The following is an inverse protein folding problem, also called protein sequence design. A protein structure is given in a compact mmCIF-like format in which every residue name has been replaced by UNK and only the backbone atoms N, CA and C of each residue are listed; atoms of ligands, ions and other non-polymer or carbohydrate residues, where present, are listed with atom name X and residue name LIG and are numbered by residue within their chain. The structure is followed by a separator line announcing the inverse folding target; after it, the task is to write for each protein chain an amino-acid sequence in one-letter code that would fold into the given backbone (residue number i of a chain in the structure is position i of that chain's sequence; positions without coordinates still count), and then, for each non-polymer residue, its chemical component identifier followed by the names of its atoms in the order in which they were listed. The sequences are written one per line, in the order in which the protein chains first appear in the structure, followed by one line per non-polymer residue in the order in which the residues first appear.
data_IF_330914775995
#
_entry.id   IF_330914775995
#
_cell.length_a   1.000
_cell.length_b   1.000
_cell.length_c   1.000
_cell.angle_alpha   90.00
_cell.angle_beta   90.00
_cell.angle_gamma   90.00
#
_symmetry.space_group_name_H-M   'P 1'
#
loop_
_entity.id
_entity.type
_entity.pdbx_description
1 polymer ?
#
# COMPACT_ATOMS: atom_id res chain seq x y z
N UNK A 1 -5.93 19.84 31.12
CA UNK A 1 -5.40 19.84 30.02
C UNK A 1 -4.17 18.62 30.08
N UNK A 2 -3.81 17.84 31.37
CA UNK A 2 -2.59 16.98 31.27
C UNK A 2 -2.52 15.74 31.64
N UNK A 3 -4.22 15.47 31.79
CA UNK A 3 -4.83 13.93 31.85
C UNK A 3 -4.51 12.92 30.26
N UNK A 4 -4.64 13.55 29.40
CA UNK A 4 -4.75 12.80 28.07
C UNK A 4 -3.87 12.35 27.36
N UNK A 5 -2.47 12.68 27.56
CA UNK A 5 -1.08 12.47 27.18
C UNK A 5 -0.85 11.51 27.52
N UNK A 6 -1.50 11.03 28.99
CA UNK A 6 -0.55 9.82 29.49
C UNK A 6 -1.81 8.67 29.11
N UNK A 7 -2.39 8.69 28.97
CA UNK A 7 -3.28 7.24 28.35
C UNK A 7 -3.00 7.12 27.14
N UNK A 8 -2.29 7.83 25.82
CA UNK A 8 -1.47 7.70 24.85
C UNK A 8 -0.56 6.91 24.86
N UNK A 9 0.37 7.06 25.82
CA UNK A 9 1.57 6.39 25.80
C UNK A 9 1.63 5.12 26.31
N UNK A 10 0.84 5.03 27.31
CA UNK A 10 0.48 3.57 28.38
C UNK A 10 -0.28 2.25 27.14
N UNK A 11 -0.69 2.67 26.07
CA UNK A 11 -1.60 2.22 25.28
C UNK A 11 -0.19 1.37 23.84
N UNK A 12 -0.13 2.53 23.57
CA UNK A 12 1.27 1.58 22.65
C UNK A 12 2.47 1.17 23.56
N UNK A 13 2.66 0.78 24.83
CA UNK A 13 3.41 0.02 24.78
C UNK A 13 3.12 -1.41 25.30
N UNK A 14 1.67 -1.54 25.02
CA UNK A 14 0.81 -2.90 25.45
C UNK A 14 1.22 -3.80 23.92
N UNK A 15 0.91 -2.97 22.38
CA UNK A 15 0.46 -3.55 21.55
C UNK A 15 2.13 -3.91 20.79
N UNK A 16 3.07 -3.40 21.13
CA UNK A 16 4.24 -4.11 20.29
C UNK A 16 4.50 -5.39 20.84
N UNK A 17 3.66 -6.28 21.37
CA UNK A 17 3.94 -7.28 22.12
C UNK A 17 3.55 -8.61 20.82
N UNK A 18 2.64 -8.38 19.86
CA UNK A 18 1.76 -9.14 19.37
C UNK A 18 1.99 -9.32 18.04
N UNK A 19 2.59 -8.32 17.51
CA UNK A 19 3.78 -8.45 15.67
C UNK A 19 4.46 -9.16 15.56
N UNK A 20 5.10 -9.74 16.99
CA UNK A 20 6.16 -10.62 16.72
C UNK A 20 6.45 -12.33 16.52
N UNK A 21 5.16 -12.60 16.85
CA UNK A 21 4.87 -14.08 17.01
C UNK A 21 4.34 -14.95 15.29
N UNK A 22 4.35 -14.17 14.35
CA UNK A 22 3.75 -14.50 13.02
C UNK A 22 4.67 -15.23 12.16
N UNK A 23 5.85 -15.00 12.42
CA UNK A 23 6.30 -15.59 11.44
C UNK A 23 7.64 -16.82 11.77
N UNK A 24 7.02 -18.38 12.33
CA UNK A 24 8.08 -19.18 11.99
C UNK A 24 7.11 -20.31 11.72
N UNK A 25 7.04 -20.95 10.56
CA UNK A 25 6.48 -22.17 10.08
C UNK A 25 6.56 -22.63 8.77
N UNK A 26 7.65 -22.74 8.40
CA UNK A 26 7.78 -23.74 7.23
C UNK A 26 8.88 -25.40 7.96
N UNK A 27 8.09 -26.17 7.95
CA UNK A 27 8.23 -27.52 7.64
C UNK A 27 9.08 -28.32 6.86
N UNK A 28 10.31 -28.73 7.02
CA UNK A 28 10.82 -29.50 5.99
C UNK A 28 9.84 -30.79 6.05
N UNK A 29 10.31 -31.31 4.64
CA UNK A 29 9.61 -32.43 4.35
C UNK A 29 11.42 -33.41 3.63
N UNK A 30 11.93 -34.27 4.28
CA UNK A 30 12.97 -34.86 4.22
C UNK A 30 12.23 -36.08 3.49
N UNK A 31 13.08 -36.59 2.40
CA UNK A 31 12.47 -37.72 1.41
C UNK A 31 13.60 -37.97 0.86
N UNK A 32 13.93 -39.21 0.90
CA UNK A 32 14.78 -40.25 0.80
C UNK A 32 14.92 -40.93 -0.83
N UNK A 33 15.74 -40.62 -1.56
CA UNK A 33 17.06 -41.81 -1.50
C UNK A 33 16.98 -42.96 -3.02
N UNK A 34 18.07 -43.23 -3.22
CA UNK A 34 18.80 -44.36 -4.34
C UNK A 34 18.23 -44.13 -5.59
N UNK A 35 18.73 -44.15 -6.39
CA UNK A 35 20.16 -45.05 -6.75
C UNK A 35 20.28 -45.35 -8.23
N UNK A 36 21.95 -45.34 -8.61
CA UNK A 36 22.39 -45.91 -10.10
C UNK A 36 22.16 -45.95 -11.02
N UNK A 37 22.90 -45.54 -11.84
CA UNK A 37 24.11 -45.52 -13.10
C UNK A 37 23.37 -45.80 -14.46
N UNK A 38 24.69 -45.46 -14.98
CA UNK A 38 25.05 -45.55 -16.01
C UNK A 38 24.45 -45.05 -17.74
N UNK A 39 25.27 -45.08 -18.33
CA UNK A 39 25.68 -44.58 -19.65
C UNK A 39 25.24 -44.89 -20.59
N UNK A 40 25.75 -43.39 -22.12
CA UNK A 40 25.88 -44.07 -23.55
C UNK A 40 25.42 -43.40 -24.36
N UNK A 41 26.03 -42.69 -24.86
CA UNK A 41 26.03 -42.96 -26.41
C UNK A 41 24.85 -41.51 -27.11
N UNK A 42 25.64 -40.52 -27.65
CA UNK A 42 26.10 -40.05 -29.09
C UNK A 42 24.53 -39.63 -30.02
N UNK A 43 24.68 -38.25 -30.22
CA UNK A 43 24.37 -37.86 -31.47
C UNK A 43 23.61 -38.49 -32.66
N UNK A 44 22.73 -37.36 -33.19
CA UNK A 44 22.86 -37.11 -34.43
C UNK A 44 21.64 -36.11 -35.39
N UNK A 45 22.19 -35.25 -35.74
CA UNK A 45 21.22 -34.32 -36.67
C UNK A 45 20.03 -34.97 -37.29
N UNK A 46 18.70 -34.05 -37.48
CA UNK A 46 18.22 -33.85 -39.11
C UNK A 46 16.61 -33.32 -39.07
N UNK A 47 17.38 -31.57 -39.70
CA UNK A 47 15.80 -30.94 -40.37
C UNK A 47 15.09 -31.92 -40.91
N UNK A 48 13.21 -31.50 -40.84
CA UNK A 48 12.90 -31.03 -42.59
C UNK A 48 11.26 -31.11 -41.70
N UNK A 49 10.83 -29.92 -41.89
CA UNK A 49 9.79 -29.36 -42.87
C UNK A 49 8.65 -30.25 -43.02
N UNK A 50 6.99 -29.15 -42.91
CA UNK A 50 5.96 -29.78 -43.17
C UNK A 50 4.87 -29.64 -43.05
N UNK A 51 4.30 -28.55 -43.60
CA UNK A 51 3.01 -27.65 -43.37
C UNK A 51 1.95 -28.74 -43.31
N UNK A 52 1.18 -28.81 -43.11
CA UNK A 52 -0.42 -29.13 -43.36
C UNK A 52 -1.70 -28.28 -42.90
N UNK A 53 -2.23 -27.60 -43.35
CA UNK A 53 -3.33 -27.07 -43.08
C UNK A 53 -4.84 -27.88 -42.67
N UNK A 54 -5.64 -27.97 -41.79
CA UNK A 54 -6.59 -28.53 -42.34
C UNK A 54 -7.74 -27.34 -41.20
N UNK A 55 -8.58 -26.78 -41.86
CA UNK A 55 -9.66 -26.24 -41.26
C UNK A 55 -10.75 -27.38 -40.53
N UNK A 56 -11.45 -26.70 -39.35
CA UNK A 56 -12.74 -27.79 -38.71
C UNK A 56 -13.81 -26.52 -38.60
N UNK A 57 -15.30 -26.86 -39.06
CA UNK A 57 -16.16 -25.82 -39.23
C UNK A 57 -16.46 -25.30 -37.93
N UNK A 58 -17.36 -24.26 -38.24
CA UNK A 58 -18.01 -23.37 -37.24
C UNK A 58 -19.11 -23.76 -36.93
N UNK A 59 -19.41 -24.07 -35.89
CA UNK A 59 -21.04 -23.94 -35.35
C UNK A 59 -21.99 -22.91 -35.08
N UNK A 60 -22.24 -22.09 -35.85
CA UNK A 60 -22.83 -21.14 -35.26
C UNK A 60 -24.60 -21.39 -34.20
N UNK A 61 -24.58 -21.12 -32.81
CA UNK A 61 -25.75 -21.05 -32.50
C UNK A 61 -25.92 -20.11 -31.82
N UNK A 62 -26.98 -19.24 -32.13
CA UNK A 62 -27.62 -18.30 -32.04
C UNK A 62 -28.48 -18.09 -30.38
N UNK A 63 -27.89 -17.46 -29.78
CA UNK A 63 -28.34 -17.61 -28.20
C UNK A 63 -29.39 -16.15 -28.54
N UNK A 64 -30.77 -16.59 -28.51
CA UNK A 64 -31.61 -15.25 -28.22
C UNK A 64 -31.74 -14.49 -26.68
N UNK A 65 -31.38 -13.29 -27.22
CA UNK A 65 -31.10 -12.29 -26.09
C UNK A 65 -32.48 -12.50 -25.06
N UNK A 66 -33.05 -13.38 -24.35
CA UNK A 66 -34.32 -12.34 -23.71
C UNK A 66 -33.62 -11.31 -22.36
N UNK A 67 -34.18 -10.59 -22.84
CA UNK A 67 -34.59 -8.98 -22.31
C UNK A 67 -35.52 -9.30 -21.46
N UNK A 68 -35.06 -9.94 -19.45
CA UNK A 68 -36.15 -9.71 -18.85
C UNK A 68 -36.27 -8.25 -18.13
N UNK A 69 -36.46 -7.26 -18.00
CA UNK A 69 -36.79 -6.25 -17.43
C UNK A 69 -37.27 -6.70 -16.14
N UNK A 70 -36.11 -6.58 -15.07
CA UNK A 70 -36.57 -6.78 -13.59
C UNK A 70 -36.72 -5.13 -12.93
N UNK A 71 -37.60 -4.52 -12.74
CA UNK A 71 -37.78 -3.97 -12.17
C UNK A 71 -37.75 -4.22 -10.26
N UNK A 72 -37.16 -4.07 -9.65
CA UNK A 72 -37.43 -3.52 -8.22
C UNK A 72 -36.93 -4.47 -7.24
N UNK A 73 -35.96 -4.72 -6.64
CA UNK A 73 -35.17 -5.11 -5.85
C UNK A 73 -33.60 -4.67 -5.61
N UNK A 74 -33.41 -4.05 -5.33
CA UNK A 74 -32.03 -3.59 -4.65
C UNK A 74 -31.49 -4.67 -3.35
N UNK A 75 -31.15 -5.92 -4.08
CA UNK A 75 -30.33 -6.70 -2.81
C UNK A 75 -29.07 -6.24 -3.41
N UNK A 76 -28.68 -5.57 -1.98
CA UNK A 76 -27.25 -5.37 -1.61
C UNK A 76 -26.52 -6.62 -1.77
N UNK A 77 -25.75 -6.37 -3.08
CA UNK A 77 -24.96 -7.33 -3.72
C UNK A 77 -24.25 -7.83 -2.78
N UNK A 78 -24.36 -9.19 -3.00
CA UNK A 78 -23.68 -10.38 -1.72
C UNK A 78 -22.27 -10.38 -2.28
N UNK A 79 -21.50 -9.93 -3.61
CA UNK A 79 -20.58 -10.26 -4.24
C UNK A 79 -19.51 -9.84 -3.04
N UNK A 80 -17.68 -10.15 -3.47
CA UNK A 80 -16.95 -9.26 -2.73
C UNK A 80 -16.97 -7.95 -2.67
N UNK A 81 -15.78 -7.28 -1.87
CA UNK A 81 -15.15 -6.22 -2.14
C UNK A 81 -14.29 -5.88 -2.86
N UNK A 82 -13.84 -5.88 -3.59
CA UNK A 82 -12.80 -5.85 -4.61
C UNK A 82 -11.61 -4.34 -4.28
N UNK A 83 -10.58 -4.45 -3.60
CA UNK A 83 -9.82 -3.09 -3.59
C UNK A 83 -8.34 -3.41 -4.44
N UNK A 84 -7.57 -2.74 -4.59
CA UNK A 84 -6.00 -3.29 -5.22
C UNK A 84 -5.68 -2.02 -5.87
N UNK A 85 -4.20 -2.06 -5.77
CA UNK A 85 -3.41 -0.91 -6.41
C UNK A 85 -2.24 -0.64 -5.56
N UNK A 86 -1.47 0.49 -5.00
CA UNK A 86 -0.68 0.65 -4.58
C UNK A 86 -0.01 -0.18 -3.41
N UNK A 87 1.26 -0.33 -3.57
CA UNK A 87 1.99 -0.98 -2.45
C UNK A 87 2.31 -0.31 -1.33
N UNK A 88 2.06 1.01 -1.12
CA UNK A 88 2.47 1.84 -0.01
C UNK A 88 1.14 1.43 0.69
N UNK A 89 0.10 1.86 0.07
CA UNK A 89 -1.28 1.23 0.78
C UNK A 89 -1.62 -0.08 1.39
N UNK A 90 -1.17 -0.98 0.46
CA UNK A 90 -1.43 -2.36 0.51
C UNK A 90 -1.11 -2.91 2.47
N UNK A 91 -0.29 -2.67 2.94
CA UNK A 91 -0.15 -3.12 4.32
C UNK A 91 -1.77 -2.72 4.97
N UNK A 92 -2.32 -1.71 4.93
CA UNK A 92 -3.34 -0.59 6.36
C UNK A 92 -4.51 -1.13 4.95
N UNK A 93 -4.49 -1.75 3.76
CA UNK A 93 -6.04 -2.26 3.31
C UNK A 93 -5.87 -3.64 3.39
N UNK A 94 -4.74 -4.62 3.34
CA UNK A 94 -4.83 -5.87 3.61
C UNK A 94 -5.01 -6.57 4.99
N UNK A 95 -4.55 -5.83 5.69
CA UNK A 95 -4.51 -5.91 7.11
C UNK A 95 -5.95 -5.14 7.95
N UNK A 96 -6.53 -4.53 7.24
CA UNK A 96 -8.20 -3.96 7.29
C UNK A 96 -8.95 -5.20 6.90
N UNK A 97 -8.96 -5.75 5.43
CA UNK A 97 -8.99 -6.81 5.11
C UNK A 97 -9.54 -8.20 5.59
N UNK A 98 -7.94 -8.42 6.27
CA UNK A 98 -7.81 -9.56 7.53
C UNK A 98 -8.43 -9.51 8.28
N UNK A 99 -8.90 -8.38 9.43
CA UNK A 99 -9.71 -8.04 10.06
C UNK A 99 -11.08 -7.83 10.24
N UNK A 100 -11.40 -7.59 9.02
CA UNK A 100 -13.05 -7.48 8.08
C UNK A 100 -13.44 -9.26 8.24
N UNK A 101 -12.75 -10.36 7.20
CA UNK A 101 -13.16 -11.04 6.75
C UNK A 101 -12.94 -12.13 7.83
N UNK A 102 -11.80 -11.69 9.21
CA UNK A 102 -11.81 -12.57 10.62
C UNK A 102 -13.43 -12.72 11.19
N UNK A 103 -14.03 -11.08 10.64
CA UNK A 103 -15.32 -11.28 11.57
C UNK A 103 -15.63 -11.32 13.05
N UNK A 104 -14.34 -11.28 14.04
CA UNK A 104 -14.24 -11.73 15.17
C UNK A 104 -15.69 -11.21 16.15
N UNK A 105 -16.13 -12.17 16.82
CA UNK A 105 -17.09 -11.72 17.95
C UNK A 105 -16.80 -10.43 18.89
N UNK A 106 -17.86 -9.95 19.39
CA UNK A 106 -17.46 -8.79 20.55
C UNK A 106 -16.97 -9.08 21.78
N UNK A 107 -16.96 -10.62 21.94
CA UNK A 107 -16.67 -10.97 23.18
C UNK A 107 -14.78 -11.76 23.14
N UNK A 108 -14.58 -11.42 21.47
CA UNK A 108 -12.80 -11.51 21.40
C UNK A 108 -12.42 -10.04 21.22
N UNK A 109 -12.51 -9.29 22.82
CA UNK A 109 -11.74 -8.13 22.88
C UNK A 109 -9.77 -7.93 22.85
N UNK A 110 -9.49 -8.52 22.76
CA UNK A 110 -8.14 -8.79 21.90
C UNK A 110 -8.24 -7.97 20.23
N UNK A 111 -8.88 -9.05 19.44
CA UNK A 111 -8.99 -8.40 18.22
C UNK A 111 -10.11 -7.34 17.63
N UNK A 112 -11.32 -7.53 18.33
CA UNK A 112 -12.52 -6.39 18.54
C UNK A 112 -12.51 -5.88 19.87
N UNK A 113 -11.84 -4.68 20.34
CA UNK A 113 -11.78 -4.01 21.26
C UNK A 113 -13.05 -2.84 21.57
N UNK A 114 -13.95 -2.85 21.06
CA UNK A 114 -14.61 -1.99 20.56
C UNK A 114 -15.62 -1.02 21.57
N UNK A 115 -15.28 -1.46 23.36
CA UNK A 115 -15.62 -0.78 24.63
C UNK A 115 -14.26 0.11 24.70
N UNK A 116 -13.06 0.11 23.92
CA UNK A 116 -12.35 0.81 24.20
C UNK A 116 -12.12 2.48 23.37
N UNK A 117 -13.01 2.08 22.10
CA UNK A 117 -13.39 3.21 20.85
C UNK A 117 -14.66 3.76 21.55
N UNK A 118 -15.52 3.61 22.29
CA UNK A 118 -17.06 4.01 23.15
C UNK A 118 -17.87 3.41 22.15
N UNK A 119 -18.05 2.29 21.15
CA UNK A 119 -18.92 1.06 20.33
C UNK A 119 -19.55 0.57 21.70
N UNK A 120 -20.49 0.47 21.58
CA UNK A 120 -20.90 -0.26 22.32
C UNK A 120 -22.24 -1.01 21.20
N UNK A 121 -21.41 -2.28 21.22
CA UNK A 121 -22.29 -3.75 20.55
C UNK A 121 -22.46 -4.82 21.17
N UNK A 122 -23.17 -5.55 20.81
CA UNK A 122 -22.60 -7.44 20.65
C UNK A 122 -22.17 -7.97 19.42
N UNK A 123 -22.42 -6.94 18.19
CA UNK A 123 -22.39 -7.64 17.12
C UNK A 123 -20.88 -7.58 16.49
N UNK A 124 -20.32 -8.74 15.79
CA UNK A 124 -19.06 -9.14 15.20
C UNK A 124 -18.48 -7.71 14.34
N UNK A 125 -17.43 -8.19 14.25
CA UNK A 125 -16.59 -6.84 13.66
C UNK A 125 -17.14 -5.86 12.31
N UNK A 126 -17.09 -7.31 11.57
CA UNK A 126 -17.46 -6.41 9.98
C UNK A 126 -18.92 -6.75 10.09
N UNK A 127 -19.65 -7.33 11.04
CA UNK A 127 -21.71 -7.12 11.19
C UNK A 127 -21.54 -5.87 11.75
N UNK A 128 -21.05 -4.89 12.71
CA UNK A 128 -20.94 -3.92 13.04
C UNK A 128 -21.02 -2.65 11.87
N UNK A 129 -19.97 -2.81 11.39
CA UNK A 129 -19.34 -1.82 10.61
C UNK A 129 -20.35 -2.09 8.96
N UNK A 130 -20.55 -3.04 8.31
CA UNK A 130 -21.20 -3.54 7.34
C UNK A 130 -22.84 -2.92 8.13
N UNK A 131 -23.25 -3.30 9.03
CA UNK A 131 -24.58 -2.96 9.62
C UNK A 131 -25.13 -1.17 9.69
N UNK A 132 -24.17 -0.82 9.99
CA UNK A 132 -24.50 0.94 9.79
C UNK A 132 -24.95 1.14 8.50
N UNK A 133 -24.31 0.79 7.50
CA UNK A 133 -24.83 0.44 6.12
C UNK A 133 -26.03 -0.06 5.24
N UNK A 134 -26.61 -0.73 6.57
CA UNK A 134 -28.24 -1.43 6.34
C UNK A 134 -27.57 -3.05 5.57
N UNK A 135 -26.51 -3.61 6.03
CA UNK A 135 -26.39 -4.62 5.61
C UNK A 135 -26.97 -5.98 6.76
N UNK A 136 -27.09 -6.46 6.26
CA UNK A 136 -27.82 -8.03 7.42
C UNK A 136 -26.03 -8.39 7.83
N UNK A 137 -26.38 -9.05 8.84
CA UNK A 137 -25.13 -9.74 9.82
C UNK A 137 -25.02 -11.48 9.29
N UNK A 138 -23.76 -11.35 8.71
CA UNK A 138 -22.81 -12.47 7.97
C UNK A 138 -23.54 -13.86 8.80
N UNK A 139 -23.33 -15.41 7.97
CA UNK A 139 -24.10 -16.45 8.54
C UNK A 139 -22.95 -17.15 9.26
N UNK A 140 -22.91 -17.96 9.99
CA UNK A 140 -21.83 -18.47 10.53
C UNK A 140 -20.54 -17.95 11.01
N UNK A 141 -20.14 -16.76 11.06
CA UNK A 141 -19.46 -16.07 11.64
C UNK A 141 -18.43 -15.59 10.54
N UNK A 142 -19.44 -15.72 8.84
CA UNK A 142 -18.69 -14.87 7.99
C UNK A 142 -19.17 -13.36 8.10
N UNK A 143 -18.53 -12.63 7.23
CA UNK A 143 -19.02 -11.18 7.43
C UNK A 143 -19.87 -11.26 6.17
N UNK A 144 -20.64 -10.01 6.70
CA UNK A 144 -21.49 -9.69 5.20
C UNK A 144 -21.25 -9.70 3.78
N UNK A 145 -20.50 -9.22 3.54
CA UNK A 145 -19.35 -9.48 2.54
C UNK A 145 -18.14 -9.55 2.47
N UNK A 146 -17.26 -10.42 1.57
CA UNK A 146 -15.90 -10.58 1.68
C UNK A 146 -14.60 -9.72 1.66
N UNK A 147 -13.75 -9.15 1.52
CA UNK A 147 -13.11 -7.71 1.19
C UNK A 147 -12.11 -8.95 0.69
N UNK A 148 -11.57 -8.57 -0.57
CA UNK A 148 -10.47 -8.80 -1.26
C UNK A 148 -9.33 -7.61 -1.73
N UNK A 149 -8.07 -7.96 -1.38
CA UNK A 149 -6.95 -6.65 -1.51
C UNK A 149 -5.80 -7.42 -2.66
N UNK A 150 -5.66 -6.79 -3.84
CA UNK A 150 -4.75 -6.91 -5.32
C UNK A 150 -3.39 -5.81 -4.58
N UNK A 151 -2.71 -6.29 -4.84
CA UNK A 151 -1.23 -5.85 -4.83
C UNK A 151 -0.70 -5.59 -6.55
N UNK A 152 -0.52 -3.98 -7.04
CA UNK A 152 -0.21 -3.69 -8.29
C UNK A 152 0.53 -2.38 -7.82
N UNK A 153 0.33 -1.56 -8.46
CA UNK A 153 0.47 0.03 -8.45
C UNK A 153 -0.67 1.04 -8.63
N UNK A 154 -0.33 2.10 -7.96
CA UNK A 154 -1.20 3.23 -7.67
C UNK A 154 -2.10 3.80 -9.03
N UNK A 155 -1.40 3.73 -10.38
CA UNK A 155 -1.97 3.66 -11.60
C UNK A 155 -2.48 2.89 -11.92
N UNK A 156 -2.34 1.62 -11.82
CA UNK A 156 -3.02 0.45 -12.01
C UNK A 156 -4.23 0.57 -11.28
N UNK A 157 -4.43 0.88 -10.52
CA UNK A 157 -5.51 0.86 -9.05
C UNK A 157 -6.42 1.49 -9.54
N UNK A 158 -6.28 3.40 -10.16
CA UNK A 158 -7.04 4.00 -10.31
C UNK A 158 -7.37 4.13 -11.21
N UNK A 159 -7.02 3.04 -12.43
CA UNK A 159 -7.22 2.67 -13.70
C UNK A 159 -8.54 1.77 -13.45
N UNK A 160 -8.38 0.50 -12.88
CA UNK A 160 -9.38 -0.19 -12.69
C UNK A 160 -10.22 -0.08 -12.03
N UNK A 161 -10.51 0.84 -11.11
CA UNK A 161 -11.55 1.69 -10.56
C UNK A 161 -12.25 2.16 -11.14
N UNK A 162 -11.53 2.83 -12.35
CA UNK A 162 -12.41 3.88 -13.40
C UNK A 162 -12.97 2.44 -14.64
N UNK A 163 -12.67 1.74 -14.67
CA UNK A 163 -13.03 0.15 -15.31
C UNK A 163 -14.07 -0.32 -14.76
N UNK A 164 -14.39 0.01 -13.73
CA UNK A 164 -15.23 -1.19 -12.50
C UNK A 164 -14.78 -2.41 -12.15
N UNK A 165 -13.56 -2.19 -12.48
CA UNK A 165 -12.34 -3.64 -12.50
C UNK A 165 -12.25 -4.11 -11.08
N UNK A 166 -12.46 -2.68 -10.20
CA UNK A 166 -12.46 -3.07 -8.81
C UNK A 166 -13.09 -2.04 -8.28
N UNK A 167 -13.82 -2.16 -7.07
CA UNK A 167 -14.49 -1.32 -6.39
C UNK A 167 -13.54 -0.29 -5.62
N UNK A 168 -13.08 -0.60 -5.05
CA UNK A 168 -11.63 0.17 -4.34
C UNK A 168 -10.20 0.38 -4.98
N UNK A 169 -9.60 1.80 -5.28
CA UNK A 169 -8.18 1.72 -6.53
C UNK A 169 -7.38 2.86 -5.41
N UNK A 170 -6.71 1.57 -5.13
CA UNK A 170 -5.43 2.17 -3.76
C UNK A 170 -4.29 3.09 -4.22
N UNK A 171 -3.88 4.05 -4.02
CA UNK A 171 -3.13 5.25 -4.56
C UNK A 171 -2.22 5.41 -3.65
N UNK A 172 -1.10 6.21 -3.95
CA UNK A 172 -0.05 6.94 -3.03
C UNK A 172 0.25 8.30 -3.72
N UNK A 173 -0.13 8.83 -4.52
CA UNK A 173 -0.42 9.69 -5.45
C UNK A 173 -1.50 10.33 -5.80
N UNK A 174 -1.97 11.80 -5.98
CA UNK A 174 -2.82 11.92 -6.35
C UNK A 174 -3.39 11.44 -7.94
N UNK A 175 -4.85 11.34 -8.12
CA UNK A 175 -5.49 10.52 -9.50
C UNK A 175 -4.69 11.75 -10.70
N UNK A 176 -4.48 12.77 -10.42
CA UNK A 176 -4.30 13.75 -11.56
C UNK A 176 -2.53 13.39 -11.82
N UNK A 177 -1.69 13.37 -10.63
CA UNK A 177 -0.49 12.64 -10.76
C UNK A 177 -0.62 11.13 -11.51
N UNK A 178 -1.30 10.27 -11.58
CA UNK A 178 -1.42 8.69 -11.71
C UNK A 178 -1.94 8.71 -12.89
N UNK A 179 -2.95 9.59 -13.47
CA UNK A 179 -3.62 9.28 -14.95
C UNK A 179 -3.52 10.99 -15.36
N UNK A 180 -2.16 11.57 -15.99
CA UNK A 180 -2.30 12.71 -16.49
C UNK A 180 -2.97 13.36 -17.19
N UNK A 181 -3.11 12.62 -17.85
CA UNK A 181 -3.58 12.55 -19.68
C UNK A 181 -5.11 12.66 -19.51
N UNK A 182 -6.26 13.21 -18.82
CA UNK A 182 -7.81 13.27 -18.56
C UNK A 182 -8.13 14.74 -18.68
N UNK A 183 -9.44 14.74 -19.17
CA UNK A 183 -10.39 15.96 -19.33
C UNK A 183 -10.78 16.23 -18.07
N UNK A 184 -11.18 15.35 -17.17
CA UNK A 184 -11.69 15.27 -15.73
C UNK A 184 -11.46 14.01 -15.02
N UNK A 185 -11.56 14.56 -13.30
CA UNK A 185 -10.87 13.86 -12.24
C UNK A 185 -12.45 13.32 -11.42
N UNK A 186 -13.74 14.48 -12.04
CA UNK A 186 -14.36 14.45 -11.13
C UNK A 186 -15.26 13.45 -11.10
N UNK A 187 -15.64 12.27 -11.46
CA UNK A 187 -15.93 11.46 -11.08
C UNK A 187 -15.38 10.31 -10.01
N UNK A 188 -13.93 10.51 -9.37
CA UNK A 188 -13.30 10.13 -8.60
C UNK A 188 -13.33 10.72 -7.62
N UNK A 189 -14.00 9.68 -6.28
CA UNK A 189 -13.69 10.22 -5.01
C UNK A 189 -12.71 9.54 -4.26
N UNK A 190 -12.21 10.53 -3.52
CA UNK A 190 -10.88 10.56 -2.81
C UNK A 190 -11.50 10.35 -1.17
N UNK A 191 -10.71 9.45 -0.68
CA UNK A 191 -11.03 8.93 0.70
C UNK A 191 -9.87 8.80 0.92
N UNK A 192 -8.97 9.83 1.60
CA UNK A 192 -7.71 9.64 2.08
C UNK A 192 -8.11 9.28 3.42
N UNK A 193 -7.18 7.85 3.84
CA UNK A 193 -6.88 7.35 4.77
C UNK A 193 -5.46 6.79 5.74
N UNK A 194 -4.51 7.84 4.99
CA UNK A 194 -3.87 7.55 6.19
C UNK A 194 -2.64 9.20 5.58
N UNK A 195 -1.71 9.72 6.12
CA UNK A 195 -0.34 10.35 5.73
C UNK A 195 1.06 9.51 5.30
N UNK A 196 1.72 9.49 4.39
CA UNK A 196 2.84 8.68 4.60
C UNK A 196 4.00 9.99 4.36
N UNK A 197 4.74 9.64 5.00
CA UNK A 197 6.42 10.99 4.98
C UNK A 197 7.54 9.63 4.22
N UNK A 198 7.34 9.79 3.18
CA UNK A 198 8.59 9.37 2.19
C UNK A 198 10.05 9.91 2.75
N UNK A 199 10.66 8.79 3.54
CA UNK A 199 11.63 8.84 4.17
C UNK A 199 12.78 8.73 2.69
N UNK A 200 14.07 9.13 2.95
CA UNK A 200 15.31 8.93 2.42
C UNK A 200 16.10 8.06 2.80
N UNK A 201 16.34 6.88 2.55
CA UNK A 201 16.85 5.69 2.92
C UNK A 201 18.51 5.29 2.39
N UNK A 202 19.22 4.75 2.91
CA UNK A 202 20.74 4.26 2.91
C UNK A 202 20.66 2.80 3.17
N UNK A 203 21.81 2.43 1.97
CA UNK A 203 22.35 1.06 3.16
C UNK A 203 22.98 1.29 4.06
N UNK A 204 22.66 0.63 5.25
CA UNK A 204 23.36 0.51 6.51
C UNK A 204 24.98 0.81 6.78
N UNK A 205 25.68 0.32 6.04
CA UNK A 205 27.42 0.78 6.15
C UNK A 205 27.64 2.14 5.28
N UNK A 206 26.55 2.98 4.34
CA UNK A 206 26.98 4.38 4.44
C UNK A 206 26.37 5.25 5.56
N UNK A 207 25.37 5.05 6.20
CA UNK A 207 24.77 5.30 7.06
C UNK A 207 25.99 5.77 8.35
N UNK A 208 26.56 4.30 8.50
CA UNK A 208 27.48 3.77 9.74
C UNK A 208 29.15 4.44 9.49
N UNK A 209 29.17 4.88 7.78
CA UNK A 209 30.42 5.32 7.28
C UNK A 209 30.28 7.39 7.49
N UNK A 210 28.82 7.42 8.47
CA UNK A 210 28.87 8.96 8.46
C UNK A 210 28.13 9.88 7.90
N UNK A 211 27.01 9.29 6.62
CA UNK A 211 26.38 10.16 5.91
C UNK A 211 25.05 10.26 7.10
N UNK A 212 24.88 10.95 7.16
CA UNK A 212 23.48 11.19 8.04
C UNK A 212 22.21 12.18 7.53
N UNK A 213 22.72 13.00 6.65
CA UNK A 213 21.84 14.31 6.41
C UNK A 213 22.37 14.22 4.69
N UNK A 214 21.49 14.50 3.68
CA UNK A 214 21.71 15.04 2.41
C UNK A 214 20.78 16.73 2.72
N UNK A 215 21.00 17.41 1.48
CA UNK A 215 20.46 18.91 0.90
C UNK A 215 19.45 18.75 0.11
N UNK A 216 18.32 19.31 -0.26
CA UNK A 216 17.21 19.22 -1.38
C UNK A 216 17.81 19.26 -2.48
N UNK A 217 18.70 20.13 -2.43
CA UNK A 217 19.74 20.17 -4.00
C UNK A 217 20.82 19.23 -4.44
N UNK A 218 21.14 18.52 -3.61
CA UNK A 218 21.79 17.26 -3.32
C UNK A 218 21.45 16.11 -3.59
N UNK A 219 19.73 15.77 -3.47
CA UNK A 219 18.41 14.97 -3.70
C UNK A 219 18.64 15.43 -5.34
N UNK A 220 18.44 16.26 -5.53
CA UNK A 220 17.78 16.55 -6.95
C UNK A 220 19.22 16.35 -7.85
N UNK A 221 20.68 16.78 -7.13
CA UNK A 221 21.35 16.05 -8.47
C UNK A 221 21.99 14.69 -8.18
N UNK A 222 21.62 14.10 -7.11
CA UNK A 222 21.62 12.28 -7.06
C UNK A 222 20.84 11.90 -7.89
N UNK A 223 19.50 12.51 -8.29
CA UNK A 223 18.58 12.11 -8.84
C UNK A 223 18.69 12.05 -10.52
N UNK A 224 19.49 13.21 -10.55
CA UNK A 224 19.93 13.72 -12.37
C UNK A 224 21.19 12.72 -12.87
N UNK A 225 22.06 12.28 -12.11
CA UNK A 225 23.32 11.80 -11.98
C UNK A 225 24.41 12.69 -11.78
N UNK A 226 24.41 13.83 -11.44
CA UNK A 226 25.46 14.50 -11.30
C UNK A 226 26.21 14.74 -9.83
N UNK A 227 25.61 13.80 -8.72
CA UNK A 227 26.65 13.37 -7.72
C UNK A 227 26.52 11.52 -7.29
N UNK A 228 27.94 11.61 -8.21
CA UNK A 228 28.11 9.75 -8.49
C UNK A 228 29.03 8.96 -7.31
N UNK A 229 29.50 9.92 -6.32
CA UNK A 229 29.91 9.46 -5.74
C UNK A 229 30.01 9.76 -3.92
N UNK A 230 30.03 8.55 -3.01
CA UNK A 230 29.46 8.67 -1.77
C UNK A 230 30.50 10.05 -1.02
N UNK A 231 32.03 10.13 -1.61
CA UNK A 231 33.00 11.25 -1.02
C UNK A 231 32.35 12.73 -1.07
N UNK A 232 31.45 12.74 -2.47
CA UNK A 232 30.95 14.30 -2.33
C UNK A 232 29.75 14.43 -1.64
N UNK A 233 29.20 13.82 -0.53
CA UNK A 233 28.65 13.54 0.66
C UNK A 233 29.30 13.60 1.56
N UNK A 234 30.56 13.68 1.84
CA UNK A 234 31.20 13.21 3.04
C UNK A 234 31.24 11.94 4.01
N UNK A 235 30.68 11.01 2.77
CA UNK A 235 30.91 9.21 2.95
C UNK A 235 32.05 8.95 2.65
N UNK A 236 32.28 7.60 2.11
CA UNK A 236 33.43 6.71 1.74
C UNK A 236 33.82 7.03 -0.18
N UNK A 237 34.69 6.77 -0.70
CA UNK A 237 35.39 6.54 -2.04
C UNK A 237 34.57 5.21 -2.38
N UNK A 238 33.24 5.83 -2.56
CA UNK A 238 32.40 4.34 -3.64
C UNK A 238 31.23 4.93 -4.02
N UNK A 239 31.14 4.59 -5.32
CA UNK A 239 29.95 4.83 -6.67
C UNK A 239 29.13 4.77 -5.33
N UNK A 240 28.05 6.48 -5.80
CA UNK A 240 26.82 5.89 -5.05
C UNK A 240 25.71 5.02 -6.66
N UNK A 241 25.11 4.35 -5.29
CA UNK A 241 23.76 3.32 -6.53
C UNK A 241 22.45 4.13 -6.00
N UNK A 242 22.14 4.79 -6.63
CA UNK A 242 20.81 5.65 -7.03
C UNK A 242 19.57 4.40 -7.37
N UNK A 243 18.92 4.25 -6.33
CA UNK A 243 17.88 3.09 -6.82
C UNK A 243 16.57 3.89 -6.80
N UNK A 244 15.30 3.38 -7.45
CA UNK A 244 13.86 4.18 -7.49
C UNK A 244 13.30 2.86 -8.07
N UNK A 245 11.69 3.58 -8.11
CA UNK A 245 10.81 2.74 -8.43
C UNK A 245 10.22 3.04 -9.74
N UNK A 246 9.37 2.17 -10.45
CA UNK A 246 9.06 1.91 -11.89
C UNK A 246 7.89 2.98 -12.01
N UNK A 247 7.63 3.87 -13.51
CA UNK A 247 6.67 4.74 -13.76
C UNK A 247 5.02 3.74 -13.18
N UNK A 248 4.09 4.47 -13.15
CA UNK A 248 2.87 3.74 -12.31
C UNK A 248 3.43 3.52 -10.96
N UNK A 249 4.28 4.16 -10.36
CA UNK A 249 4.26 3.86 -8.97
C UNK A 249 3.86 5.40 -8.30
N UNK A 250 3.25 5.19 -7.11
CA UNK A 250 2.84 6.59 -6.74
C UNK A 250 3.93 7.12 -5.73
N UNK A 251 4.39 5.62 -5.18
CA UNK A 251 5.55 6.28 -4.50
C UNK A 251 6.48 7.10 -5.45
N UNK A 252 6.68 6.83 -6.91
CA UNK A 252 7.72 7.15 -7.73
C UNK A 252 7.10 8.68 -8.06
N UNK A 253 5.48 8.72 -8.44
CA UNK A 253 5.17 9.72 -8.79
C UNK A 253 4.95 10.91 -7.91
N UNK A 254 4.90 10.60 -6.67
CA UNK A 254 4.73 11.65 -5.48
C UNK A 254 5.90 11.97 -5.03
N UNK A 255 6.98 11.61 -5.15
CA UNK A 255 8.28 11.69 -5.04
C UNK A 255 8.48 12.56 -6.04
N UNK A 256 8.46 12.13 -7.41
CA UNK A 256 9.46 13.04 -8.70
C UNK A 256 8.25 14.47 -8.41
N UNK A 257 6.98 14.24 -8.47
CA UNK A 257 6.22 15.61 -7.81
C UNK A 257 6.96 16.50 -7.00
N UNK A 258 6.84 16.43 -5.93
CA UNK A 258 7.35 16.91 -5.09
C UNK A 258 8.93 17.47 -5.06
N UNK A 259 10.20 16.51 -5.59
CA UNK A 259 11.15 17.13 -5.57
C UNK A 259 11.34 18.23 -7.05
N UNK A 260 10.46 17.87 -8.01
CA UNK A 260 11.16 18.78 -9.62
C UNK A 260 10.09 19.33 -9.43
N UNK A 261 9.20 19.27 -9.11
CA UNK A 261 7.70 19.45 -9.55
C UNK A 261 6.43 19.47 -10.58
N UNK A 262 7.60 18.02 -11.82
CA UNK A 262 6.75 17.63 -12.44
C UNK A 262 7.06 15.64 -12.40
N UNK A 263 5.68 15.28 -12.41
CA UNK A 263 5.81 13.89 -11.91
C UNK A 263 6.63 13.39 -12.97
N UNK A 264 6.36 13.41 -14.14
CA UNK A 264 6.71 12.27 -15.56
C UNK A 264 8.16 12.64 -15.82
N UNK A 265 8.84 13.49 -14.78
CA UNK A 265 10.36 14.31 -14.93
C UNK A 265 11.28 13.02 -14.62
N UNK A 266 12.09 12.90 -15.43
CA UNK A 266 13.23 11.55 -16.25
C UNK A 266 14.08 11.90 -14.42
N UNK A 267 14.50 10.50 -14.16
CA UNK A 267 15.46 10.70 -12.77
C UNK A 267 16.65 9.33 -13.33
N UNK A 268 17.76 9.72 -13.14
CA UNK A 268 18.94 8.53 -13.71
C UNK A 268 19.05 7.89 -12.12
N UNK A 269 18.35 7.02 -12.27
CA UNK A 269 18.96 5.76 -11.48
C UNK A 269 19.30 4.12 -11.90
N UNK A 270 19.83 3.62 -11.22
CA UNK A 270 20.74 2.52 -11.78
C UNK A 270 19.62 1.37 -12.49
N UNK A 271 18.59 0.67 -10.82
CA UNK A 271 17.36 0.27 -11.28
C UNK A 271 16.20 0.62 -10.73
N UNK A 272 15.08 0.69 -11.51
CA UNK A 272 13.63 0.40 -10.57
C UNK A 272 13.42 -0.73 -9.97
N UNK A 273 12.32 -0.70 -9.28
CA UNK A 273 11.57 -1.76 -8.54
C UNK A 273 10.30 -1.74 -8.52
N UNK A 274 9.33 -2.45 -8.80
CA UNK A 274 7.82 -2.67 -8.58
C UNK A 274 7.49 -2.65 -7.27
N UNK A 275 7.72 -2.73 -6.30
CA UNK A 275 7.03 -2.37 -4.90
C UNK A 275 8.05 -2.24 -4.11
N UNK A 276 7.73 -1.58 -2.81
CA UNK A 276 8.24 -0.83 -2.17
C UNK A 276 8.93 -2.19 -0.89
N UNK A 277 8.87 -3.28 -0.93
CA UNK A 277 9.48 -4.87 0.11
C UNK A 277 10.94 -4.75 -0.99
N UNK A 278 10.47 -5.11 -2.35
CA UNK A 278 11.59 -4.96 -3.24
C UNK A 278 12.61 -4.08 -3.21
N UNK A 279 12.10 -2.87 -3.12
CA UNK A 279 13.41 -1.71 -3.38
C UNK A 279 14.17 -1.88 -1.74
N UNK A 280 13.51 -1.73 -0.87
CA UNK A 280 13.32 -1.81 0.44
C UNK A 280 14.91 -3.21 0.74
N UNK A 281 14.56 -4.45 0.34
CA UNK A 281 15.74 -5.45 0.01
C UNK A 281 17.20 -5.14 -0.49
N UNK A 282 16.66 -4.71 -1.95
CA UNK A 282 17.66 -4.27 -2.59
C UNK A 282 18.58 -3.06 -2.18
N UNK A 283 18.23 -1.73 -0.96
CA UNK A 283 18.99 -0.99 -0.66
C UNK A 283 19.62 -1.77 0.41
N UNK A 284 19.10 -2.79 1.49
CA UNK A 284 19.42 -3.26 2.14
C UNK A 284 20.89 -4.47 2.18
N UNK A 285 20.89 -4.99 0.84
CA UNK A 285 21.71 -5.68 0.43
C UNK A 285 22.69 -4.93 -0.32
N UNK A 286 23.00 -3.81 -0.62
CA UNK A 286 23.54 -3.20 -1.08
C UNK A 286 24.49 -1.99 -0.17
N UNK A 287 25.98 -2.28 -0.43
CA UNK A 287 26.74 -1.15 0.56
C UNK A 287 27.31 -0.07 0.12
N UNK A 288 26.22 0.74 -0.83
CA UNK A 288 26.30 1.95 -1.50
C UNK A 288 24.75 2.38 -2.17
N UNK A 289 24.13 1.92 -2.02
CA UNK A 289 22.69 2.36 -2.40
C UNK A 289 22.14 3.64 -1.51
N UNK A 290 21.38 4.53 -2.10
CA UNK A 290 20.30 5.51 -1.82
C UNK A 290 19.07 5.07 -2.14
N UNK A 291 17.94 5.88 -2.01
CA UNK A 291 16.44 5.59 -1.90
C UNK A 291 15.40 6.57 -1.17
N UNK A 292 14.19 6.32 -1.80
CA UNK A 292 12.82 6.70 -0.67
C UNK A 292 12.31 5.69 -0.43
N UNK A 293 11.70 5.48 0.10
CA UNK A 293 10.85 4.41 0.49
C UNK A 293 9.31 5.00 1.20
N UNK A 294 8.54 4.00 1.27
CA UNK A 294 7.19 4.28 2.04
C UNK A 294 7.29 3.59 3.69
N UNK A 295 6.77 5.01 4.52
CA UNK A 295 7.65 5.02 6.04
C UNK A 295 7.68 2.94 6.80
N UNK A 296 6.17 2.31 5.69
CA UNK A 296 5.44 0.86 6.37
C UNK A 296 7.17 0.14 6.22
N UNK A 297 8.19 0.08 5.20
CA UNK A 297 9.02 -0.39 4.75
C UNK A 297 10.27 0.16 5.22
N UNK A 298 10.33 1.21 6.59
CA UNK A 298 11.84 1.58 7.17
C UNK A 298 12.29 0.85 7.63
N UNK A 299 11.46 -0.03 8.97
CA UNK A 299 12.46 -0.89 9.64
C UNK A 299 12.86 -2.02 9.04
N UNK A 300 13.39 -2.43 7.67
CA UNK A 300 13.80 -3.53 6.97
C UNK A 300 15.44 -3.27 7.25
N UNK A 301 15.50 -4.49 8.05
CA UNK A 301 17.13 -4.27 8.45
C UNK A 301 17.74 -4.53 7.23
N UNK A 302 19.14 -3.64 7.93
CA UNK A 302 20.15 -3.53 6.41
C UNK A 302 20.16 -2.10 5.71
N UNK A 303 18.97 -1.38 6.18
CA UNK A 303 18.87 -0.04 5.58
C UNK A 303 18.55 0.94 7.14
N UNK A 304 19.52 2.39 6.04
CA UNK A 304 19.44 3.43 7.15
C UNK A 304 18.33 4.17 6.93
N UNK A 305 17.66 5.85 7.88
CA UNK A 305 16.96 6.40 7.37
C UNK A 305 18.04 7.79 7.79
N UNK A 306 17.99 8.85 6.62
CA UNK A 306 19.00 9.85 7.02
C UNK A 306 18.11 11.30 6.40
N UNK A 307 18.52 12.24 7.18
CA UNK A 307 17.50 13.40 7.65
C UNK A 307 17.43 13.99 6.01
N UNK A 308 16.52 15.05 5.94
CA UNK A 308 16.36 15.88 4.13
C UNK A 308 16.13 17.42 5.07
N UNK A 309 17.34 17.93 4.12
CA UNK A 309 17.75 19.59 5.03
C UNK A 309 16.76 20.00 3.29
N UNK A 310 15.59 20.62 3.93
CA UNK A 310 14.62 21.39 2.45
C UNK A 310 14.43 22.49 3.42
N UNK A 311 14.88 23.96 2.67
CA UNK A 311 14.78 25.46 2.24
C UNK A 311 14.83 25.99 3.97
N UNK A 312 15.91 25.28 4.61
CA UNK A 312 16.71 25.79 5.78
C UNK A 312 16.45 24.97 7.19
N UNK A 313 15.65 23.90 6.58
CA UNK A 313 14.68 22.99 7.61
C UNK A 313 15.21 21.66 7.64
N UNK A 314 15.95 21.37 8.72
CA UNK A 314 16.40 19.67 8.66
C UNK A 314 15.08 18.81 9.41
N UNK A 315 14.54 18.10 8.66
CA UNK A 315 13.74 16.76 8.79
C UNK A 315 14.48 15.86 8.84
N UNK A 316 13.78 14.70 9.78
CA UNK A 316 14.30 13.36 10.29
C UNK A 316 13.11 12.77 10.86
N UNK A 317 13.47 11.13 10.62
CA UNK A 317 12.22 10.03 10.96
C UNK A 317 12.49 10.49 12.67
N UNK A 318 11.41 10.16 13.36
CA UNK A 318 11.18 10.32 14.20
C UNK A 318 11.50 11.62 15.44
N UNK A 319 11.85 12.73 14.69
CA UNK A 319 12.49 13.92 15.46
C UNK A 319 10.82 14.93 15.76
N UNK A 320 10.78 14.93 16.85
CA UNK A 320 9.74 15.42 18.20
C UNK A 320 9.10 16.79 17.17
N UNK A 321 9.99 17.31 16.44
CA UNK A 321 9.87 18.89 16.24
C UNK A 321 9.73 19.09 14.53
N UNK A 322 10.43 18.40 14.12
CA UNK A 322 10.70 18.23 12.27
C UNK A 322 10.63 16.80 12.20
N UNK A 323 10.23 15.95 12.54
CA UNK A 323 9.22 15.04 12.21
C UNK A 323 9.15 14.82 10.83
N UNK A 324 8.73 13.44 9.91
CA UNK A 324 8.03 13.49 8.79
C UNK A 324 6.54 13.30 8.62
N UNK A 325 5.79 13.54 9.49
CA UNK A 325 4.94 13.86 10.17
C UNK A 325 4.40 15.63 9.83
N UNK A 326 5.40 15.92 9.61
CA UNK A 326 5.33 17.63 9.41
C UNK A 326 4.54 18.03 8.08
N UNK A 327 3.96 19.01 8.19
CA UNK A 327 2.99 19.39 7.30
C UNK A 327 4.01 20.06 5.97
N UNK A 328 5.38 20.40 6.56
CA UNK A 328 6.04 20.94 5.79
C UNK A 328 7.21 20.55 5.05
N UNK A 329 7.27 18.74 5.85
CA UNK A 329 8.01 17.71 4.73
C UNK A 329 7.78 17.70 3.61
N UNK A 330 8.92 17.96 2.95
CA UNK A 330 8.59 18.26 0.94
C UNK A 330 8.19 16.69 0.29
N UNK A 331 8.64 15.71 0.92
CA UNK A 331 8.45 14.27 0.78
C UNK A 331 7.17 13.24 1.50
N UNK A 332 6.67 14.62 2.60
CA UNK A 332 4.75 13.99 2.89
C UNK A 332 3.64 13.77 1.70
N UNK A 333 3.12 12.98 1.72
CA UNK A 333 1.59 12.60 0.97
C UNK A 333 0.80 12.20 1.55
N UNK A 334 -0.46 12.12 0.93
CA UNK A 334 -1.21 11.51 1.25
C UNK A 334 -1.15 9.98 0.89
N UNK A 335 -2.42 8.89 1.43
CA UNK A 335 -2.51 7.79 0.50
C UNK A 335 -4.16 7.61 0.84
N UNK A 336 -4.60 7.15 -0.09
CA UNK A 336 -5.78 7.09 -1.06
C UNK A 336 -6.79 6.23 -1.64
N UNK A 337 -7.87 6.29 -1.24
CA UNK A 337 -8.95 4.86 -1.55
C UNK A 337 -9.93 5.23 -2.50
N UNK A 338 -9.88 5.34 -3.68
CA UNK A 338 -10.49 5.94 -4.99
C UNK A 338 -11.84 5.38 -4.64
N UNK A 339 -13.11 5.85 -5.30
CA UNK A 339 -13.87 5.40 -5.81
C UNK A 339 -14.32 5.87 -7.26
N UNK A 340 -15.26 5.26 -8.00
CA UNK A 340 -15.54 5.99 -8.96
C UNK A 340 -17.49 5.91 -9.29
N UNK A 341 -17.62 7.37 -9.24
CA UNK A 341 -18.89 7.96 -9.75
C UNK A 341 -19.85 7.58 -8.36
N UNK A 342 -19.31 7.93 -6.92
CA UNK A 342 -19.87 7.92 -6.02
C UNK A 342 -18.76 6.86 -5.19
N UNK A 343 -19.88 7.19 -3.99
CA UNK A 343 -19.23 5.73 -2.93
C UNK A 343 -20.41 4.63 -2.56
N UNK A 344 -20.57 3.44 -3.03
CA UNK A 344 -21.18 2.49 -2.46
C UNK A 344 -21.59 2.34 -1.00
N UNK A 345 -22.19 1.87 -0.52
CA UNK A 345 -22.57 1.19 0.51
C UNK A 345 -21.51 0.59 1.41
N UNK A 346 -21.40 -0.43 0.73
CA UNK A 346 -20.09 -1.47 0.21
C UNK A 346 -18.82 -0.92 0.59
N UNK A 347 -18.65 -0.12 -0.58
CA UNK A 347 -17.29 0.77 -0.10
C UNK A 347 -17.30 1.87 0.95
N UNK A 348 -18.63 2.36 1.30
CA UNK A 348 -18.35 3.31 2.72
C UNK A 348 -18.37 2.79 3.76
N UNK A 349 -18.95 1.02 4.16
CA UNK A 349 -18.71 0.35 4.90
C UNK A 349 -17.12 0.39 5.71
N UNK A 350 -16.54 -0.07 4.39
CA UNK A 350 -15.33 -0.60 4.49
C UNK A 350 -14.54 0.08 4.91
N UNK A 351 -13.86 1.31 4.33
CA UNK A 351 -13.54 2.84 4.25
C UNK A 351 -13.68 3.38 5.70
N UNK A 352 -15.46 3.17 6.46
CA UNK A 352 -15.34 3.93 7.78
C UNK A 352 -15.03 3.33 8.92
N UNK A 353 -14.85 1.66 8.38
CA UNK A 353 -13.40 1.10 9.65
C UNK A 353 -12.42 1.36 9.73
N UNK A 354 -11.76 1.90 8.82
CA UNK A 354 -10.37 2.29 8.54
C UNK A 354 -10.04 4.02 8.98
N UNK A 355 -11.16 4.50 8.97
CA UNK A 355 -11.24 6.24 9.53
C UNK A 355 -11.76 6.34 10.95
N UNK A 356 -12.13 5.04 11.22
CA UNK A 356 -12.53 5.31 13.00
C UNK A 356 -10.93 5.17 13.93
N UNK A 357 -11.29 5.69 14.86
CA UNK A 357 -10.23 5.86 15.36
C UNK A 357 -9.62 4.19 16.20
N UNK A 358 -10.63 3.36 16.17
CA UNK A 358 -10.29 1.91 15.93
C UNK A 358 -9.35 1.54 14.84
N UNK A 359 -9.35 2.41 13.55
CA UNK A 359 -8.98 1.87 12.40
C UNK A 359 -7.70 2.66 12.36
N UNK A 360 -7.67 3.62 12.75
CA UNK A 360 -6.41 4.65 12.80
C UNK A 360 -5.40 4.03 13.46
N UNK A 361 -5.89 3.47 14.73
CA UNK A 361 -4.75 2.77 15.52
C UNK A 361 -4.30 1.27 15.30
N UNK A 362 -6.02 0.47 15.08
CA UNK A 362 -4.77 -0.70 14.44
C UNK A 362 -4.61 -1.17 12.71
N UNK A 363 -4.64 -0.15 12.27
CA UNK A 363 -4.68 -0.25 11.15
C UNK A 363 -3.24 0.34 10.20
N UNK A 364 -3.52 1.69 10.77
CA UNK A 364 -3.22 2.99 9.97
C UNK A 364 -1.53 2.58 10.97
N UNK A 365 -1.30 3.19 11.71
CA UNK A 365 -0.45 3.43 13.04
C UNK A 365 0.71 2.03 13.49
N UNK A 366 0.65 0.80 13.28
CA UNK A 366 1.10 0.11 13.13
C UNK A 366 2.04 -0.41 12.03
N UNK A 367 1.37 0.21 11.04
CA UNK A 367 2.49 0.33 9.65
C UNK A 367 3.28 1.57 9.75
N UNK A 368 3.73 2.40 10.55
CA UNK A 368 4.75 3.22 10.54
C UNK A 368 3.61 4.21 9.90
N UNK A 369 2.30 4.47 9.46
CA UNK A 369 2.20 5.32 8.88
C UNK A 369 1.64 6.81 9.58
N UNK A 370 1.10 7.99 9.46
CA UNK A 370 1.04 9.39 10.25
C UNK A 370 -0.92 8.79 10.23
N UNK A 371 -1.65 9.32 11.47
CA UNK A 371 -3.06 9.14 11.85
C UNK A 371 -3.21 10.26 11.02
N UNK A 372 -4.60 10.69 10.62
CA UNK A 372 -5.43 11.75 10.40
C UNK A 372 -5.98 12.13 11.75
N UNK A 373 -5.81 13.39 11.70
CA UNK A 373 -6.50 14.33 12.98
C UNK A 373 -7.40 14.48 12.69
N UNK A 374 -8.50 13.99 13.98
CA UNK A 374 -9.81 14.64 14.04
C UNK A 374 -10.78 15.24 12.97
N UNK A 375 -10.16 16.75 12.56
CA UNK A 375 -11.10 17.42 11.45
C UNK A 375 -10.88 16.47 10.56
N UNK A 376 -9.76 16.22 10.21
CA UNK A 376 -9.47 15.33 8.63
C UNK A 376 -10.57 14.30 8.67
N UNK A 377 -10.28 13.24 9.57
CA UNK A 377 -11.52 12.22 10.09
C UNK A 377 -12.59 12.57 10.02
N UNK A 378 -13.14 14.00 10.03
CA UNK A 378 -14.58 14.67 9.98
C UNK A 378 -14.93 14.66 8.35
N UNK A 379 -13.98 15.04 8.00
CA UNK A 379 -14.48 15.69 6.69
C UNK A 379 -13.91 14.75 5.53
N UNK A 380 -13.21 13.36 5.73
CA UNK A 380 -13.24 11.75 5.14
C UNK A 380 -14.84 11.33 4.94
N UNK A 381 -15.17 11.14 6.41
CA UNK A 381 -16.37 10.68 6.95
C UNK A 381 -16.91 11.14 6.25
N UNK A 382 -17.68 12.86 5.65
CA UNK A 382 -18.60 13.19 5.08
C UNK A 382 -19.05 12.87 3.74
N UNK A 383 -17.68 12.67 2.87
CA UNK A 383 -17.58 11.66 1.86
C UNK A 383 -18.75 10.44 1.62
N UNK A 384 -18.88 9.55 2.72
CA UNK A 384 -19.34 8.43 2.72
C UNK A 384 -20.67 8.35 2.60
N UNK A 385 -21.65 7.34 1.91
CA UNK A 385 -22.64 7.34 2.06
C UNK A 385 -23.50 7.59 3.43
N UNK A 386 -24.86 8.10 3.72
CA UNK A 386 -25.44 7.87 4.74
C UNK A 386 -25.42 6.89 5.50
N UNK A 387 -25.42 6.86 6.74
CA UNK A 387 -25.84 5.81 7.54
C UNK A 387 -27.49 5.30 7.77
N UNK A 388 -27.36 4.30 7.66
CA UNK A 388 -29.08 3.20 7.86
C UNK A 388 -30.09 4.27 8.83
#
# INVERSE_FOLDING_TARGET
MAHDSERLSDRVSRRKFIATTGATGVAAVAGCSSGSSSDGGASTDTSSDGSANTAAPETDTEMEETASTDEGSSSMGSGPLESGGSSTVYPVANTAASYWNANRPASDSEYWPHGEYDIDTEKNLADYWAGLYGFEAGQNGDPPFPVSVALSHSGTGVEKVMNGQLDLGNSSGNVEDELPDRDSYDDFIDHVIAVDGQPLVVSQEIADAGVEKITGQQLKDLYKGRLTNWSELGGPDKEIQVLGRVKGSGTRTSFVSNVFGNPEEDTSVANRYGQNQRLAQAIAQADNAISYLALAFINTDGLAPIALEWEGTTYKYEDPQNGLDSKKYPLSRDLHMYTWQGTSNKEGAFINMILSEFGQETFVAPNNYFTLGERRLEEERNKLPDQA
#
